data_IF_010751521337
#
_entry.id   IF_010751521337
#
_cell.length_a   1.000
_cell.length_b   1.000
_cell.length_c   1.000
_cell.angle_alpha   90.00
_cell.angle_beta   90.00
_cell.angle_gamma   90.00
#
_symmetry.space_group_name_H-M   'P 1'
#
loop_
_entity.id
_entity.type
_entity.pdbx_description
1 polymer ?
#
# COMPACT_ATOMS: atom_id res chain seq x y z
N UNK A 1 1.58 -9.25 -26.23
CA UNK A 1 1.03 -7.98 -25.36
C UNK A 1 0.45 -6.73 -25.35
N UNK A 2 -0.51 -6.78 -26.70
CA UNK A 2 -1.45 -5.78 -27.06
C UNK A 2 -3.06 -5.69 -26.61
N UNK A 3 -3.02 -6.72 -25.65
CA UNK A 3 -4.25 -6.98 -24.92
C UNK A 3 -4.58 -7.02 -23.42
N UNK A 4 -3.60 -6.92 -22.86
CA UNK A 4 -3.65 -6.67 -21.53
C UNK A 4 -4.58 -5.71 -21.20
N UNK A 5 -5.48 -5.71 -20.20
CA UNK A 5 -6.34 -4.25 -20.07
C UNK A 5 -5.64 -3.68 -19.09
N UNK A 6 -5.22 -2.47 -18.75
CA UNK A 6 -4.08 -1.63 -18.52
C UNK A 6 -4.81 -1.39 -17.20
N UNK A 7 -4.74 -1.85 -16.46
CA UNK A 7 -5.38 -1.70 -15.14
C UNK A 7 -4.87 0.28 -14.39
N UNK A 8 -5.29 0.94 -13.69
CA UNK A 8 -4.87 2.13 -13.01
C UNK A 8 -5.11 1.89 -11.90
N UNK A 9 -4.38 2.14 -10.72
CA UNK A 9 -3.65 1.66 -9.39
C UNK A 9 -4.55 2.75 -8.65
N UNK A 10 -5.73 2.69 -7.85
CA UNK A 10 -5.89 4.27 -7.36
C UNK A 10 -5.89 4.05 -6.11
N UNK A 11 -5.40 2.77 -5.18
CA UNK A 11 -4.93 2.79 -4.14
C UNK A 11 -3.89 1.62 -3.53
N UNK A 12 -2.59 2.53 -3.08
CA UNK A 12 -1.57 1.61 -2.45
C UNK A 12 -0.71 2.09 -1.21
N UNK A 13 -0.27 1.31 -0.84
CA UNK A 13 0.77 1.46 0.47
C UNK A 13 2.34 1.42 -0.41
N UNK A 14 2.49 3.23 -0.39
CA UNK A 14 4.21 3.12 -0.78
C UNK A 14 5.24 2.06 -0.61
N UNK A 15 5.74 1.39 -1.33
CA UNK A 15 7.02 0.61 -1.10
C UNK A 15 7.96 1.90 -0.87
N UNK A 16 9.09 2.03 0.39
CA UNK A 16 10.01 3.06 0.38
C UNK A 16 11.21 2.40 0.59
N UNK A 17 11.58 1.25 0.85
CA UNK A 17 12.35 1.02 1.68
C UNK A 17 12.71 -0.66 1.25
N UNK A 18 13.52 -1.00 0.59
CA UNK A 18 13.65 -2.51 0.02
C UNK A 18 14.91 -3.46 0.82
N UNK A 19 15.16 -4.05 1.44
CA UNK A 19 16.49 -5.16 1.96
C UNK A 19 16.51 -6.58 1.75
N UNK A 20 18.39 -6.69 2.03
CA UNK A 20 18.17 -8.13 1.23
C UNK A 20 18.29 -8.90 3.09
N UNK A 21 17.70 -7.80 4.32
CA UNK A 21 18.00 -8.55 5.68
C UNK A 21 16.49 -8.96 6.22
N UNK A 22 16.54 -9.77 6.50
CA UNK A 22 15.29 -10.69 6.85
C UNK A 22 15.11 -10.11 8.49
N UNK A 23 14.27 -9.10 8.96
CA UNK A 23 14.21 -8.39 10.34
C UNK A 23 13.10 -9.25 11.07
N UNK A 24 12.08 -10.26 10.03
CA UNK A 24 11.58 -11.28 11.15
C UNK A 24 12.46 -12.64 11.38
N UNK A 25 13.27 -13.08 10.67
CA UNK A 25 14.37 -14.39 11.16
C UNK A 25 15.13 -13.16 11.99
N UNK A 26 15.84 -12.72 11.64
CA UNK A 26 16.84 -11.58 13.05
C UNK A 26 16.67 -11.49 14.53
N UNK A 27 15.31 -10.82 14.62
CA UNK A 27 14.42 -10.55 15.70
C UNK A 27 13.32 -11.99 16.34
N UNK A 28 12.45 -12.54 15.31
CA UNK A 28 11.46 -13.36 16.24
C UNK A 28 11.89 -14.77 15.94
N UNK A 29 13.44 -15.14 15.50
CA UNK A 29 13.45 -16.68 15.24
C UNK A 29 14.96 -16.95 16.05
N UNK A 30 15.23 -18.01 15.91
CA UNK A 30 16.77 -18.69 16.22
C UNK A 30 17.75 -18.81 14.59
N UNK A 31 16.91 -19.19 13.67
CA UNK A 31 17.28 -19.28 12.33
C UNK A 31 17.84 -18.11 11.44
N UNK A 32 18.52 -18.44 10.59
CA UNK A 32 19.37 -17.29 9.52
C UNK A 32 18.30 -16.87 8.15
N UNK A 33 17.61 -17.51 8.24
CA UNK A 33 16.74 -17.17 6.85
C UNK A 33 15.66 -17.85 6.44
N UNK A 34 14.73 -18.02 5.32
CA UNK A 34 13.52 -18.94 4.99
C UNK A 34 14.16 -20.17 5.22
N UNK A 35 14.89 -20.62 5.37
CA UNK A 35 15.04 -21.85 5.48
C UNK A 35 15.24 -23.10 6.79
N UNK A 36 15.10 -21.94 7.47
CA UNK A 36 15.43 -22.37 8.86
C UNK A 36 14.46 -22.11 9.91
N UNK A 37 14.47 -20.67 9.50
CA UNK A 37 13.87 -18.92 10.70
C UNK A 37 12.20 -19.66 11.09
N UNK A 38 11.88 -21.18 10.70
CA UNK A 38 10.49 -21.25 11.17
C UNK A 38 9.12 -20.40 10.72
N UNK A 39 9.55 -19.48 9.78
CA UNK A 39 8.22 -18.69 9.12
C UNK A 39 7.89 -17.43 10.68
N UNK A 40 8.36 -17.08 11.06
CA UNK A 40 8.07 -16.21 12.13
C UNK A 40 7.02 -14.75 11.32
N UNK A 41 7.23 -14.39 9.95
CA UNK A 41 6.51 -13.71 9.27
C UNK A 41 4.84 -13.94 8.59
N UNK A 42 4.91 -15.01 9.19
CA UNK A 42 3.09 -15.80 8.61
C UNK A 42 2.17 -15.52 9.89
N UNK A 43 2.70 -15.41 11.07
CA UNK A 43 2.41 -15.48 12.11
C UNK A 43 2.05 -13.76 12.71
N UNK A 44 3.31 -12.91 12.70
CA UNK A 44 3.53 -11.30 13.41
C UNK A 44 3.45 -10.77 12.05
N UNK A 45 2.85 -9.62 12.48
CA UNK A 45 2.63 -8.29 12.07
C UNK A 45 3.82 -7.16 12.56
N UNK A 46 4.87 -7.28 12.03
CA UNK A 46 5.95 -6.09 12.27
C UNK A 46 5.85 -4.81 11.53
N UNK A 47 6.26 -3.45 12.51
CA UNK A 47 5.99 -2.27 11.47
C UNK A 47 7.07 -1.54 12.63
N UNK A 48 8.07 -0.63 11.68
CA UNK A 48 9.04 0.06 11.86
C UNK A 48 8.18 1.63 12.70
N UNK A 49 8.79 1.74 14.02
CA UNK A 49 8.14 3.23 14.41
C UNK A 49 9.47 4.26 14.21
N UNK A 50 8.49 5.12 13.51
CA UNK A 50 9.50 7.02 13.72
C UNK A 50 9.57 7.60 15.11
N UNK A 51 10.56 8.11 15.06
CA UNK A 51 10.90 9.65 15.77
C UNK A 51 9.70 9.91 16.31
N UNK A 52 8.43 10.31 15.43
CA UNK A 52 7.52 11.28 15.58
C UNK A 52 6.17 10.32 15.44
N UNK A 53 6.54 8.75 15.79
CA UNK A 53 5.66 8.03 16.37
C UNK A 53 4.39 7.15 14.42
N UNK A 54 4.81 7.58 14.02
CA UNK A 54 4.41 6.93 12.76
C UNK A 54 5.07 5.38 12.54
N UNK A 55 3.93 4.41 12.36
CA UNK A 55 4.40 3.30 12.35
C UNK A 55 4.33 2.92 10.77
N UNK A 56 5.42 1.84 10.57
CA UNK A 56 5.48 1.88 8.88
C UNK A 56 5.61 -0.02 8.92
N UNK A 57 4.35 -0.34 8.07
CA UNK A 57 4.78 -1.99 8.22
C UNK A 57 5.81 -2.43 7.40
N UNK A 58 6.29 -3.49 7.49
CA UNK A 58 7.26 -4.44 6.91
C UNK A 58 6.79 -5.89 6.47
N UNK A 59 7.04 -5.79 5.30
CA UNK A 59 6.26 -7.08 5.28
C UNK A 59 7.78 -7.86 4.05
N UNK A 60 7.69 -9.49 4.32
CA UNK A 60 8.68 -10.00 3.82
C UNK A 60 8.08 -10.38 2.27
N UNK A 61 8.95 -10.43 1.28
CA UNK A 61 8.94 -11.82 0.29
C UNK A 61 9.12 -13.19 0.53
N UNK A 62 9.00 -14.04 -0.57
CA UNK A 62 9.27 -15.41 -0.37
C UNK A 62 10.67 -15.52 -0.21
N UNK A 63 11.74 -14.88 -0.82
CA UNK A 63 12.73 -14.90 -0.57
C UNK A 63 13.59 -13.89 0.95
N UNK A 64 12.33 -13.61 1.56
CA UNK A 64 13.06 -12.99 3.07
C UNK A 64 13.72 -11.90 2.71
N UNK A 65 13.19 -11.15 2.02
CA UNK A 65 13.82 -9.95 1.14
C UNK A 65 12.87 -8.75 2.36
N UNK A 66 13.22 -7.92 3.00
CA UNK A 66 12.03 -7.27 3.22
C UNK A 66 11.61 -5.34 2.74
N UNK A 67 10.78 -5.38 2.47
CA UNK A 67 10.28 -4.08 1.86
C UNK A 67 9.35 -2.89 3.38
N UNK A 68 10.06 -2.30 3.67
CA UNK A 68 9.22 -1.50 4.69
C UNK A 68 8.55 -0.52 3.48
N UNK A 69 7.10 -0.36 3.97
CA UNK A 69 5.92 0.58 3.42
C UNK A 69 5.62 1.72 3.91
N UNK A 70 5.03 2.70 3.27
CA UNK A 70 4.50 3.88 3.70
C UNK A 70 3.03 4.08 5.23
N UNK A 71 3.44 4.78 6.05
CA UNK A 71 2.37 4.65 7.29
C UNK A 71 1.43 4.83 6.59
N UNK A 72 0.70 5.75 5.25
CA UNK A 72 -0.28 5.77 5.45
C UNK A 72 -0.52 5.91 3.48
N UNK A 73 -1.43 5.05 3.28
CA UNK A 73 -2.01 4.79 1.87
C UNK A 73 -2.01 6.39 1.32
N UNK A 74 -1.60 5.91 -0.60
CA UNK A 74 -2.30 6.55 -1.37
C UNK A 74 -3.53 6.35 -2.30
N UNK A 75 -4.45 7.43 -2.43
CA UNK A 75 -5.33 7.44 -2.82
C UNK A 75 -5.61 8.42 -4.35
N UNK A 76 -5.57 7.87 -5.53
CA UNK A 76 -6.20 8.44 -6.85
C UNK A 76 -8.20 8.85 -6.88
N UNK A 77 -8.47 8.55 -6.09
CA UNK A 77 -10.06 8.31 -5.87
C UNK A 77 -10.29 9.89 -6.69
N UNK A 78 -9.98 10.75 -6.12
CA UNK A 78 -10.08 12.79 -6.79
C UNK A 78 -9.37 12.71 -8.31
N UNK A 79 -8.95 11.66 -8.68
CA UNK A 79 -8.94 11.96 -10.32
C UNK A 79 -9.32 10.85 -11.21
N UNK A 80 -10.40 9.78 -10.33
CA UNK A 80 -10.98 8.71 -11.24
C UNK A 80 -11.91 8.94 -12.18
N UNK A 81 -12.45 10.61 -12.28
CA UNK A 81 -13.69 10.86 -12.64
C UNK A 81 -13.22 11.16 -14.13
N UNK A 82 -11.89 11.95 -13.90
CA UNK A 82 -11.26 12.59 -14.60
C UNK A 82 -10.08 11.42 -15.57
N UNK A 83 -9.96 10.26 -14.88
CA UNK A 83 -8.95 8.91 -15.79
C UNK A 83 -10.37 8.57 -16.66
N UNK A 84 -12.09 8.47 -16.25
CA UNK A 84 -12.64 8.19 -16.46
C UNK A 84 -13.18 8.45 -18.20
N UNK A 85 -13.11 10.18 -18.21
CA UNK A 85 -13.14 10.79 -19.12
C UNK A 85 -11.58 10.75 -20.33
N UNK A 86 -10.79 9.95 -19.64
CA UNK A 86 -8.89 9.84 -20.60
C UNK A 86 -9.33 8.37 -20.93
N UNK A 87 -10.28 7.55 -20.93
CA UNK A 87 -10.89 6.47 -21.24
C UNK A 87 -10.26 5.24 -20.48
N UNK A 88 -9.40 5.49 -19.52
CA UNK A 88 -9.41 4.36 -17.97
C UNK A 88 -10.80 3.78 -17.63
N UNK A 89 -11.25 2.06 -17.77
CA UNK A 89 -11.71 1.51 -16.91
C UNK A 89 -12.24 0.60 -16.19
N UNK A 90 -10.70 0.15 -16.11
CA UNK A 90 -9.98 -0.43 -14.83
C UNK A 90 -9.51 0.07 -14.29
N UNK A 91 -9.76 -0.51 -12.94
CA UNK A 91 -9.18 0.52 -11.40
C UNK A 91 -8.51 -0.67 -10.54
N UNK A 92 -7.91 -0.47 -10.21
CA UNK A 92 -6.76 -1.15 -9.03
C UNK A 92 -6.97 -1.04 -7.59
N UNK A 93 -7.05 -1.66 -6.70
CA UNK A 93 -7.07 -1.28 -5.10
C UNK A 93 -5.84 -2.16 -4.56
N UNK A 94 -4.93 -2.41 -4.34
CA UNK A 94 -3.58 -2.87 -3.80
C UNK A 94 -3.87 -2.78 -2.14
N UNK A 95 -4.14 -3.98 -1.84
CA UNK A 95 -4.51 -4.00 -0.22
C UNK A 95 -3.07 -4.65 0.67
N UNK A 96 -2.93 -4.47 1.34
CA UNK A 96 -1.61 -4.99 2.12
C UNK A 96 -1.52 -5.36 3.79
N UNK A 97 -2.24 -4.32 4.48
CA UNK A 97 -2.36 -4.33 5.95
C UNK A 97 -3.96 -4.51 6.44
N UNK A 98 -4.84 -4.27 5.50
CA UNK A 98 -6.76 -4.29 5.77
C UNK A 98 -7.25 -5.19 6.62
N UNK A 99 -7.85 -5.19 7.63
CA UNK A 99 -7.94 -6.13 8.35
C UNK A 99 -9.45 -6.63 7.40
N UNK A 100 -10.12 -7.95 7.88
CA UNK A 100 -11.43 -8.16 6.87
C UNK A 100 -12.21 -7.09 7.02
N UNK A 101 -12.62 -6.48 8.50
CA UNK A 101 -13.70 -5.52 8.29
C UNK A 101 -13.68 -4.42 7.33
N UNK A 102 -11.93 -3.68 7.50
CA UNK A 102 -11.78 -2.83 6.82
C UNK A 102 -11.98 -2.91 4.82
N UNK A 103 -11.86 -3.98 4.47
CA UNK A 103 -11.84 -4.49 2.86
C UNK A 103 -13.03 -4.40 2.11
N UNK A 104 -14.08 -4.44 2.83
CA UNK A 104 -15.20 -4.36 2.26
C UNK A 104 -15.37 -3.18 2.23
N UNK A 105 -15.84 -2.24 2.66
CA UNK A 105 -16.21 -0.87 2.75
C UNK A 105 -15.19 -0.15 2.06
N UNK A 106 -13.99 -0.39 1.98
CA UNK A 106 -12.91 0.17 1.17
C UNK A 106 -13.02 0.31 -0.17
N UNK A 107 -13.14 -1.39 -0.79
CA UNK A 107 -14.05 -1.57 -1.59
C UNK A 107 -15.31 -1.20 -2.67
N UNK A 108 -16.35 -0.87 -1.40
CA UNK A 108 -17.42 -0.46 -2.20
C UNK A 108 -17.20 1.20 -1.85
N UNK A 109 -16.54 1.90 -1.48
CA UNK A 109 -16.16 2.90 -1.69
C UNK A 109 -15.64 3.56 -3.07
N UNK A 110 -14.29 2.90 -3.47
CA UNK A 110 -14.05 2.87 -4.58
C UNK A 110 -14.76 2.44 -5.81
N UNK A 111 -15.78 1.12 -5.39
CA UNK A 111 -16.58 0.92 -6.49
C UNK A 111 -17.75 1.87 -6.93
N UNK A 112 -18.21 2.48 -6.09
CA UNK A 112 -19.07 3.92 -6.00
C UNK A 112 -18.66 4.83 -6.52
N UNK A 113 -17.64 5.46 -6.62
CA UNK A 113 -16.31 6.37 -7.06
C UNK A 113 -16.20 5.65 -8.55
N UNK A 114 -16.02 4.96 -8.70
CA UNK A 114 -15.81 4.41 -10.25
C UNK A 114 -16.88 4.33 -10.82
N UNK A 115 -17.90 4.08 -10.43
CA UNK A 115 -19.45 4.00 -11.10
C UNK A 115 -19.76 5.58 -11.13
N UNK A 116 -19.19 6.49 -10.42
CA UNK A 116 -19.35 8.36 -10.32
C UNK A 116 -20.95 8.18 -9.44
N UNK A 117 -20.88 7.06 -8.56
CA UNK A 117 -22.27 8.11 -7.40
C UNK A 117 -21.38 8.49 -6.53
N UNK A 118 -20.46 8.46 -5.95
CA UNK A 118 -19.55 9.18 -4.64
C UNK A 118 -18.54 10.06 -5.33
N UNK A 119 -18.82 11.51 -5.07
CA UNK A 119 -17.34 12.49 -5.22
C UNK A 119 -16.14 11.77 -4.73
N UNK A 120 -15.03 11.78 -5.72
CA UNK A 120 -13.45 11.22 -5.83
C UNK A 120 -13.10 11.94 -4.40
N UNK A 121 -13.02 13.36 -4.65
CA UNK A 121 -12.38 13.96 -3.33
C UNK A 121 -12.85 14.07 -2.29
N UNK A 122 -14.28 13.96 -2.06
CA UNK A 122 -14.19 13.48 -0.55
C UNK A 122 -14.20 12.43 -0.23
N UNK A 123 -14.63 11.58 -1.17
CA UNK A 123 -13.88 9.98 -0.78
C UNK A 123 -12.34 9.77 -0.33
N UNK A 124 -11.85 10.62 -1.26
CA UNK A 124 -10.16 10.21 -0.80
C UNK A 124 -9.69 11.39 0.65
N UNK A 125 -10.49 12.81 0.90
CA UNK A 125 -10.45 12.88 2.27
C UNK A 125 -10.95 11.97 3.71
N UNK A 126 -12.01 11.54 3.14
CA UNK A 126 -12.55 10.22 4.42
C UNK A 126 -11.82 8.99 4.34
N UNK A 127 -11.10 8.73 2.96
CA UNK A 127 -10.07 7.86 3.28
C UNK A 127 -8.98 7.95 4.59
N UNK A 128 -8.45 9.19 4.31
CA UNK A 128 -7.31 9.54 5.19
C UNK A 128 -5.63 9.49 4.61
N UNK A 129 -6.16 9.16 3.14
CA UNK A 129 -5.01 9.16 2.25
C UNK A 129 -4.47 9.86 1.82
N UNK A 130 -2.61 9.96 1.32
CA UNK A 130 -1.98 10.62 0.65
C UNK A 130 -2.93 10.74 -0.89
N UNK A 131 -2.91 11.97 -1.13
CA UNK A 131 -2.90 11.91 -2.67
C UNK A 131 -1.68 12.16 -4.15
N UNK A 132 -1.15 12.22 -3.74
CA UNK A 132 0.04 11.77 -4.48
C UNK A 132 0.36 10.41 -4.74
N UNK A 133 -0.39 10.08 -6.38
CA UNK A 133 -0.46 8.58 -6.38
C UNK A 133 1.16 8.57 -7.56
N UNK A 134 1.63 7.46 -6.44
CA UNK A 134 2.83 6.69 -7.27
C UNK A 134 3.95 7.72 -6.79
N UNK A 135 3.81 8.64 -6.18
CA UNK A 135 4.61 9.88 -5.89
C UNK A 135 5.24 9.92 -4.60
N UNK A 136 6.17 9.65 -3.65
CA UNK A 136 6.25 10.36 -2.27
C UNK A 136 7.05 11.70 -2.57
N UNK A 137 6.64 12.41 -1.58
CA UNK A 137 7.35 13.96 -1.60
C UNK A 137 8.66 13.58 -0.35
N UNK A 138 9.71 13.78 -1.09
CA UNK A 138 11.21 13.74 -0.40
C UNK A 138 11.12 14.21 0.76
N UNK A 139 11.85 13.96 1.58
CA UNK A 139 12.45 14.75 3.24
C UNK A 139 13.25 15.61 2.96
N UNK A 140 14.02 16.00 1.17
CA UNK A 140 14.35 16.79 1.13
C UNK A 140 14.21 18.60 1.32
N UNK A 141 14.47 19.03 2.38
CA UNK A 141 14.11 20.82 2.67
C UNK A 141 15.65 20.91 2.37
N UNK A 142 15.62 22.08 0.83
CA UNK A 142 16.55 22.92 0.55
C UNK A 142 16.33 23.76 1.65
N UNK A 143 17.52 24.19 2.68
CA UNK A 143 17.51 25.34 3.84
C UNK A 143 18.35 26.28 2.34
#
# INVERSE_FOLDING_TARGET
MKDMPHSVEIHLLMPMFHMEHCVFAAFLSSGKDHRDCGRPCEDHKVELRDRVGASFPVLPDTGCRNTVFNSVAQSAAEYVGRMRELGPRAFRVDLLRETPAQVGPLLDRYARVSAGRDDGHETWRQLRALNQLGVTRGTLQLI
#
